data_IF_664716555558
#
_entry.id   IF_664716555558
#
_cell.length_a   1.000
_cell.length_b   1.000
_cell.length_c   1.000
_cell.angle_alpha   90.00
_cell.angle_beta   90.00
_cell.angle_gamma   90.00
#
_symmetry.space_group_name_H-M   'P 1'
#
loop_
_entity.id
_entity.type
_entity.pdbx_description
1 polymer ?
#
# COMPACT_ATOMS: atom_id res chain seq x y z
N UNK A 1 13.87 -10.35 -29.63
CA UNK A 1 12.97 -10.70 -28.21
C UNK A 1 13.35 -9.68 -27.50
N UNK A 2 11.83 -9.38 -27.01
CA UNK A 2 11.65 -8.36 -26.02
C UNK A 2 12.51 -8.07 -24.89
N UNK A 3 12.69 -7.35 -24.55
CA UNK A 3 14.55 -6.71 -23.22
C UNK A 3 13.46 -7.91 -21.98
N UNK A 4 13.93 -8.09 -21.35
CA UNK A 4 13.99 -8.74 -19.95
C UNK A 4 12.84 -7.44 -19.09
N UNK A 5 12.05 -8.20 -18.58
CA UNK A 5 11.44 -6.69 -17.59
C UNK A 5 12.31 -6.71 -15.94
N UNK A 6 12.80 -5.30 -16.11
CA UNK A 6 14.00 -4.68 -14.34
C UNK A 6 13.59 -4.75 -13.61
N UNK A 7 11.79 -5.00 -13.39
CA UNK A 7 11.27 -5.34 -12.33
C UNK A 7 10.28 -6.08 -12.32
N UNK A 8 10.18 -6.65 -11.22
CA UNK A 8 8.76 -7.61 -11.03
C UNK A 8 7.41 -6.70 -10.95
N UNK A 9 6.35 -7.51 -11.12
CA UNK A 9 5.03 -6.50 -10.48
C UNK A 9 5.54 -6.19 -8.98
N UNK A 10 5.47 -7.60 -8.24
CA UNK A 10 5.54 -7.66 -6.53
C UNK A 10 6.63 -6.57 -6.05
N UNK A 11 8.32 -6.19 -7.05
CA UNK A 11 8.85 -5.55 -6.69
C UNK A 11 8.68 -4.40 -6.83
N UNK A 12 7.61 -3.99 -7.69
CA UNK A 12 7.48 -2.44 -8.02
C UNK A 12 5.71 -2.08 -6.72
N UNK A 13 5.20 -2.98 -6.11
CA UNK A 13 4.01 -2.89 -5.43
C UNK A 13 5.17 -2.85 -3.80
N UNK A 14 6.09 -3.32 -3.82
CA UNK A 14 6.50 -3.46 -2.76
C UNK A 14 7.27 -2.04 -2.06
N UNK A 15 8.09 -1.70 -3.06
CA UNK A 15 8.50 0.02 -3.44
C UNK A 15 7.75 0.58 -3.19
N UNK A 16 6.43 0.72 -3.83
CA UNK A 16 5.10 1.71 -3.79
C UNK A 16 4.60 1.75 -2.53
N UNK A 17 4.76 0.20 -1.51
CA UNK A 17 4.24 0.23 -0.27
C UNK A 17 4.94 1.28 0.37
N UNK A 18 7.00 0.98 0.86
CA UNK A 18 7.39 1.96 1.21
C UNK A 18 7.78 3.01 1.26
N UNK A 19 6.94 3.50 0.05
CA UNK A 19 6.95 5.34 -0.12
C UNK A 19 5.58 5.81 0.40
N UNK A 20 4.42 4.83 0.44
CA UNK A 20 2.86 4.75 1.21
C UNK A 20 2.94 5.10 2.90
N UNK A 21 4.28 4.06 3.15
CA UNK A 21 4.48 4.31 4.84
C UNK A 21 4.49 5.28 5.47
N UNK A 22 5.54 6.03 4.65
CA UNK A 22 5.59 7.23 5.01
C UNK A 22 5.63 8.95 4.18
N UNK A 23 4.34 8.76 3.61
CA UNK A 23 3.91 9.27 2.74
C UNK A 23 2.22 9.31 2.45
N UNK A 24 1.82 9.22 0.79
CA UNK A 24 0.24 9.18 1.08
C UNK A 24 0.33 9.09 -0.82
N UNK A 25 -0.84 8.06 -0.69
CA UNK A 25 -1.14 7.58 -1.97
C UNK A 25 -0.97 8.47 -3.74
N UNK A 26 -1.44 9.71 -2.77
CA UNK A 26 -0.93 11.23 -3.99
C UNK A 26 0.47 11.31 -4.77
N UNK A 27 1.03 10.93 -3.47
CA UNK A 27 3.30 10.87 -4.09
C UNK A 27 3.19 9.75 -4.79
N UNK A 28 2.22 8.44 -4.76
CA UNK A 28 3.04 7.56 -5.89
C UNK A 28 2.34 7.42 -7.25
N UNK A 29 3.16 8.17 -7.66
CA UNK A 29 3.22 8.51 -9.00
C UNK A 29 4.08 7.66 -10.08
N UNK A 30 3.97 7.30 -11.33
CA UNK A 30 5.11 6.73 -12.68
C UNK A 30 6.20 7.54 -12.02
N UNK A 31 6.31 8.62 -12.42
CA UNK A 31 7.37 8.98 -11.91
C UNK A 31 8.22 9.55 -10.33
N UNK A 32 7.51 9.45 -9.43
CA UNK A 32 8.23 9.33 -8.38
C UNK A 32 8.88 7.95 -7.92
N UNK A 33 8.22 6.63 -8.59
CA UNK A 33 8.10 5.26 -8.02
C UNK A 33 9.50 4.84 -9.14
N UNK A 34 9.78 5.36 -10.30
CA UNK A 34 10.74 5.38 -11.55
C UNK A 34 11.91 5.96 -10.56
N UNK A 35 11.82 7.10 -9.78
CA UNK A 35 12.93 7.82 -9.53
C UNK A 35 13.38 7.02 -8.20
N UNK A 36 12.78 6.51 -7.61
CA UNK A 36 12.60 5.39 -5.78
C UNK A 36 13.75 4.31 -6.51
N UNK A 37 12.88 3.73 -8.05
CA UNK A 37 13.71 2.81 -8.47
C UNK A 37 15.42 3.21 -9.33
N UNK A 38 15.46 3.73 -9.62
CA UNK A 38 16.32 4.48 -10.47
C UNK A 38 16.55 3.59 -11.81
N UNK A 39 14.85 3.97 -12.13
CA UNK A 39 14.68 3.76 -13.72
C UNK A 39 13.85 4.65 -14.35
N UNK A 40 13.51 4.73 -15.96
CA UNK A 40 12.74 5.40 -16.71
C UNK A 40 11.06 5.11 -16.06
N UNK A 41 10.07 6.04 -16.27
CA UNK A 41 8.50 5.55 -15.65
C UNK A 41 8.06 4.15 -17.14
N UNK A 42 8.76 3.79 -17.99
CA UNK A 42 8.04 3.15 -18.47
C UNK A 42 7.96 1.70 -18.19
N UNK A 43 8.79 0.72 -17.11
CA UNK A 43 8.78 -0.58 -17.22
C UNK A 43 7.28 -0.52 -16.10
N UNK A 44 7.32 0.63 -15.40
CA UNK A 44 5.81 0.36 -14.56
C UNK A 44 4.29 0.60 -15.60
N UNK A 45 4.40 1.53 -16.49
CA UNK A 45 3.25 1.17 -17.41
C UNK A 45 2.78 0.16 -18.23
N UNK A 46 4.55 -0.81 -18.47
CA UNK A 46 4.21 -2.07 -18.77
C UNK A 46 3.73 -3.01 -18.21
N UNK A 47 3.66 -2.97 -16.50
CA UNK A 47 3.08 -3.73 -15.47
C UNK A 47 1.81 -3.30 -15.11
N UNK A 48 1.60 -2.54 -14.97
CA UNK A 48 0.67 -2.06 -14.78
C UNK A 48 -0.53 -0.67 -15.80
N UNK A 49 -2.10 -1.00 -15.82
CA UNK A 49 -2.77 -0.64 -16.83
C UNK A 49 -3.08 0.98 -16.30
N UNK A 50 -2.64 1.20 -15.28
CA UNK A 50 -2.90 2.56 -14.59
C UNK A 50 -2.36 2.31 -13.04
N UNK A 51 -2.09 3.61 -12.96
CA UNK A 51 -1.54 3.91 -11.33
C UNK A 51 -3.02 3.81 -10.63
N UNK A 52 -4.29 3.77 -10.89
CA UNK A 52 -4.93 3.37 -9.73
C UNK A 52 -5.13 2.13 -9.46
N UNK A 53 -4.77 1.02 -10.66
CA UNK A 53 -4.26 -0.02 -10.51
C UNK A 53 -3.58 -0.37 -9.28
N UNK A 54 -2.24 0.05 -9.66
CA UNK A 54 -1.09 0.26 -8.59
C UNK A 54 -2.00 0.87 -6.80
N UNK A 55 -2.34 1.61 -7.14
CA UNK A 55 -2.89 2.52 -5.32
C UNK A 55 -4.19 1.52 -5.11
N UNK A 56 -5.32 0.52 -5.70
CA UNK A 56 -5.64 -0.59 -5.13
C UNK A 56 -4.90 -1.82 -4.51
N UNK A 57 -3.99 -1.72 -5.48
CA UNK A 57 -3.06 -3.06 -4.82
C UNK A 57 -2.65 -3.01 -3.68
N UNK A 58 -1.78 -1.18 -3.46
CA UNK A 58 -1.48 -0.98 -2.20
C UNK A 58 -2.39 -1.05 -1.04
N UNK A 59 -3.57 -0.22 -1.10
CA UNK A 59 -4.56 -0.08 -0.34
C UNK A 59 -4.82 -1.68 -0.19
N UNK A 60 -4.93 -2.69 -0.92
CA UNK A 60 -5.64 -4.44 -0.60
C UNK A 60 -4.06 -4.58 0.41
N UNK A 61 -2.87 -4.32 -0.05
CA UNK A 61 -2.07 -4.58 0.98
C UNK A 61 -2.00 -3.99 2.44
N UNK A 62 -2.47 -2.91 2.37
CA UNK A 62 -2.72 -1.73 3.38
C UNK A 62 -3.88 -2.75 4.39
N UNK A 63 -5.38 -3.30 3.63
CA UNK A 63 -6.16 -3.82 4.72
C UNK A 63 -5.92 -4.88 5.16
N UNK A 64 -5.00 -5.76 4.18
CA UNK A 64 -3.78 -7.21 4.95
C UNK A 64 -3.57 -6.85 6.18
N UNK A 65 -2.23 -6.01 6.24
CA UNK A 65 -2.06 -5.24 7.39
C UNK A 65 -2.57 -4.57 8.41
N UNK A 66 -4.16 -3.82 7.98
CA UNK A 66 -4.83 -3.64 9.38
C UNK A 66 -5.60 -4.99 9.55
N UNK A 67 -6.09 -6.22 8.94
CA UNK A 67 -6.44 -7.16 9.30
C UNK A 67 -5.44 -8.01 10.31
N UNK A 68 -4.12 -7.98 10.70
CA UNK A 68 -3.23 -8.56 11.65
C UNK A 68 -3.28 -7.83 12.60
N UNK A 69 -3.68 -6.42 12.69
CA UNK A 69 -4.20 -5.90 13.68
C UNK A 69 -4.98 -6.34 14.36
N UNK A 70 -6.10 -6.49 13.92
CA UNK A 70 -7.66 -6.65 14.31
C UNK A 70 -7.77 -8.22 14.47
N UNK A 71 -6.93 -9.09 14.38
CA UNK A 71 -7.08 -10.90 14.25
C UNK A 71 -6.03 -10.99 14.82
N UNK A 72 -5.64 -10.70 15.62
CA UNK A 72 -4.54 -11.32 16.57
C UNK A 72 -5.46 -12.20 17.77
N UNK A 73 -5.45 -13.37 18.11
CA UNK A 73 -5.79 -14.42 18.78
C UNK A 73 -6.39 -13.58 20.25
N UNK A 74 -8.07 -13.81 20.18
CA UNK A 74 -8.75 -13.61 21.06
C UNK A 74 -8.10 -13.51 22.44
N UNK A 75 -7.93 -12.67 23.22
CA UNK A 75 -8.59 -12.66 24.88
C UNK A 75 -9.84 -12.12 25.09
N UNK A 76 -10.07 -12.82 26.31
CA UNK A 76 -11.60 -13.34 26.70
C UNK A 76 -13.06 -11.97 25.98
N UNK A 77 -12.02 -10.93 25.40
CA UNK A 77 -13.09 -9.50 25.24
C UNK A 77 -12.56 -9.05 23.88
N UNK A 78 -13.52 -10.05 22.17
CA UNK A 78 -13.45 -9.98 21.48
C UNK A 78 -13.25 -8.77 20.76
N UNK A 79 -14.57 -7.71 20.88
CA UNK A 79 -14.86 -6.42 20.86
C UNK A 79 -13.85 -5.53 21.02
N UNK A 80 -13.19 -5.64 22.31
CA UNK A 80 -12.09 -4.72 23.02
C UNK A 80 -10.72 -5.16 21.87
N UNK A 81 -10.45 -6.04 21.90
CA UNK A 81 -9.41 -6.61 21.22
C UNK A 81 -9.72 -5.92 19.51
N UNK A 82 -10.22 -5.95 19.31
CA UNK A 82 -10.35 -5.45 17.86
C UNK A 82 -10.41 -3.52 17.49
N UNK A 83 -11.17 -3.35 18.99
CA UNK A 83 -11.10 -1.76 19.18
C UNK A 83 -9.75 -1.01 19.10
N UNK A 84 -8.65 -1.89 19.93
CA UNK A 84 -7.47 -1.66 20.52
C UNK A 84 -6.76 -2.10 19.08
N UNK A 85 -6.75 -3.02 18.35
CA UNK A 85 -6.35 -3.44 17.01
C UNK A 85 -6.43 -1.79 16.17
N UNK A 86 -7.53 -1.43 16.06
CA UNK A 86 -7.77 -0.09 15.38
C UNK A 86 -6.92 0.71 16.47
N UNK A 87 -7.11 1.06 16.83
CA UNK A 87 -6.66 2.29 17.59
C UNK A 87 -5.08 1.99 17.78
N UNK A 88 -3.96 0.56 17.53
CA UNK A 88 -2.78 0.60 17.74
C UNK A 88 -2.53 0.89 16.06
N UNK A 89 -3.03 0.46 15.32
CA UNK A 89 -3.00 0.59 13.58
C UNK A 89 -3.30 2.12 13.34
N UNK A 90 -4.15 2.87 13.90
CA UNK A 90 -4.05 4.38 13.75
C UNK A 90 -2.96 4.95 14.22
N UNK A 91 -2.40 4.55 15.30
CA UNK A 91 -1.35 5.26 15.78
C UNK A 91 0.19 4.65 15.23
N UNK A 92 0.10 3.55 15.00
CA UNK A 92 1.59 3.00 14.61
C UNK A 92 1.80 3.39 12.98
N UNK A 93 0.43 2.93 11.97
CA UNK A 93 0.63 3.11 10.41
C UNK A 93 -0.39 4.13 9.85
N UNK A 94 -0.23 5.84 10.58
CA UNK A 94 -0.95 6.87 10.00
C UNK A 94 -1.16 7.35 8.99
N UNK A 95 -0.24 6.86 7.81
CA UNK A 95 -0.23 7.26 6.24
C UNK A 95 -1.28 5.93 6.40
N UNK A 96 -1.02 4.45 6.34
CA UNK A 96 -2.14 3.47 5.89
C UNK A 96 -3.14 3.82 6.31
N UNK A 97 -3.82 4.16 7.44
CA UNK A 97 -5.26 4.31 8.76
C UNK A 97 -5.75 5.52 7.15
N UNK A 98 -4.71 6.71 6.83
CA UNK A 98 -5.62 7.96 6.16
C UNK A 98 -6.25 6.93 4.77
N UNK A 99 -5.11 6.17 4.58
CA UNK A 99 -5.19 6.00 2.57
C UNK A 99 -6.19 5.05 3.10
N UNK A 100 -6.60 4.13 4.03
CA UNK A 100 -8.05 3.16 3.62
C UNK A 100 -9.09 3.44 4.35
N UNK A 101 -9.10 4.65 5.51
CA UNK A 101 -10.42 4.94 5.82
C UNK A 101 -10.91 6.75 5.72
N UNK A 102 -9.76 7.06 5.05
CA UNK A 102 -9.63 9.51 5.77
C UNK A 102 -10.05 9.28 4.03
N UNK A 103 -10.66 8.76 3.35
CA UNK A 103 -10.55 9.33 1.56
C UNK A 103 -11.72 9.16 1.18
N UNK A 104 -11.80 10.01 0.36
CA UNK A 104 -13.30 10.45 0.09
C UNK A 104 -13.40 9.73 -1.35
N UNK A 105 -12.23 9.58 -2.34
CA UNK A 105 -11.73 8.54 -3.37
C UNK A 105 -11.48 7.51 -3.43
N UNK A 106 -12.37 6.66 -3.74
CA UNK A 106 -12.15 4.69 -4.40
C UNK A 106 -11.33 4.71 -5.48
N UNK A 107 -10.20 4.48 -5.39
CA UNK A 107 -9.74 3.87 -6.54
C UNK A 107 -10.39 2.37 -6.64
#
# INVERSE_FOLDING_TARGET
MPKKPIFTREEIIDKAFSMLENGSLENITARSLAKELNCSPAPIYGLFISMDELKKELINKAKNLFLTYVSKEQEELPFLDIGLGICKFAREEKPLFKSIFLRNSSY
#
